data_IF_357972454165
#
_entry.id   IF_357972454165
#
_cell.length_a   1.000
_cell.length_b   1.000
_cell.length_c   1.000
_cell.angle_alpha   90.00
_cell.angle_beta   90.00
_cell.angle_gamma   90.00
#
_symmetry.space_group_name_H-M   'P 1'
#
loop_
_entity.id
_entity.type
_entity.pdbx_description
1 polymer ?
#
# COMPACT_ATOMS: atom_id res chain seq x y z
N UNK A 1 0.57 -14.66 -16.16
CA UNK A 1 1.14 -14.10 -15.42
C UNK A 1 0.92 -13.09 -14.90
N UNK A 2 0.64 -12.46 -13.90
CA UNK A 2 0.09 -11.17 -13.64
C UNK A 2 1.33 -10.09 -13.72
N UNK A 3 1.44 -9.32 -14.35
CA UNK A 3 2.61 -8.72 -14.43
C UNK A 3 3.00 -7.19 -13.54
N UNK A 4 4.30 -6.84 -12.69
CA UNK A 4 4.63 -6.21 -11.76
C UNK A 4 4.96 -5.09 -12.77
N UNK A 5 3.73 -3.58 -12.92
CA UNK A 5 4.48 -2.60 -13.36
C UNK A 5 4.61 -1.23 -12.33
N UNK A 6 5.05 -0.05 -12.60
CA UNK A 6 5.57 1.34 -12.17
C UNK A 6 4.00 1.70 -11.75
N UNK A 7 4.17 2.70 -10.99
CA UNK A 7 2.80 3.13 -10.50
C UNK A 7 2.21 4.59 -11.62
N UNK A 8 3.46 4.71 -12.18
CA UNK A 8 2.94 5.58 -13.51
C UNK A 8 1.96 4.81 -15.08
N UNK A 9 2.34 3.50 -15.09
CA UNK A 9 2.28 3.26 -15.83
C UNK A 9 0.79 2.61 -15.65
N UNK A 10 0.61 1.76 -14.21
CA UNK A 10 -0.60 1.05 -13.70
C UNK A 10 -1.90 2.00 -13.99
N UNK A 11 -1.31 3.46 -13.99
CA UNK A 11 -2.23 4.69 -13.56
C UNK A 11 -2.77 5.08 -14.76
N UNK A 12 -1.96 5.02 -15.82
CA UNK A 12 -1.60 5.35 -17.45
C UNK A 12 -3.11 4.32 -17.75
N UNK A 13 -2.92 2.95 -17.22
CA UNK A 13 -3.85 1.75 -17.88
C UNK A 13 -5.20 1.64 -17.41
N UNK A 14 -5.18 2.32 -16.09
CA UNK A 14 -6.32 2.35 -14.93
C UNK A 14 -7.53 3.77 -15.44
N UNK A 15 -6.45 4.87 -15.43
CA UNK A 15 -7.80 6.05 -15.55
C UNK A 15 -7.86 6.78 -16.71
N UNK A 16 -6.68 6.49 -17.57
CA UNK A 16 -7.07 6.81 -19.13
C UNK A 16 -6.86 8.21 -19.16
N UNK A 17 -7.52 9.16 -19.00
CA UNK A 17 -7.99 10.42 -18.53
C UNK A 17 -7.61 11.41 -17.55
N UNK A 18 -7.78 10.79 -16.55
CA UNK A 18 -7.31 11.85 -15.61
C UNK A 18 -7.09 10.62 -14.00
N UNK A 19 -5.56 10.51 -14.32
CA UNK A 19 -5.05 9.91 -13.15
C UNK A 19 -4.24 10.59 -11.95
N UNK A 20 -4.41 9.73 -10.58
CA UNK A 20 -3.72 10.61 -9.73
C UNK A 20 -2.15 10.97 -10.08
N UNK A 21 -2.14 12.02 -9.62
CA UNK A 21 -0.50 12.43 -9.48
C UNK A 21 0.47 11.24 -8.71
N UNK A 22 1.88 11.10 -9.23
CA UNK A 22 2.32 10.38 -8.40
C UNK A 22 2.68 10.38 -7.76
N UNK A 23 2.62 11.10 -6.91
CA UNK A 23 3.08 11.29 -5.36
C UNK A 23 1.93 10.99 -4.54
N UNK A 24 0.80 11.12 -5.30
CA UNK A 24 -0.68 10.53 -4.36
C UNK A 24 -0.51 8.68 -4.58
N UNK A 25 -0.43 8.52 -5.93
CA UNK A 25 0.07 7.15 -5.60
C UNK A 25 0.96 6.51 -4.75
N UNK A 26 2.27 7.30 -4.19
CA UNK A 26 3.08 6.91 -4.12
C UNK A 26 3.20 6.57 -2.50
N UNK A 27 2.07 7.90 -1.84
CA UNK A 27 1.35 8.00 -0.73
C UNK A 27 0.10 6.75 -0.34
N UNK A 28 -0.04 6.15 -1.60
CA UNK A 28 -1.26 5.28 -1.67
C UNK A 28 -0.18 3.65 -1.17
N UNK A 29 0.85 3.48 -2.07
CA UNK A 29 1.64 2.67 -1.85
C UNK A 29 2.20 2.54 -0.80
N UNK A 30 2.60 3.59 0.30
CA UNK A 30 3.42 3.36 1.53
C UNK A 30 1.99 3.34 2.45
N UNK A 31 0.95 3.79 2.41
CA UNK A 31 -0.12 3.44 3.37
C UNK A 31 -0.70 1.74 3.01
N UNK A 32 -0.05 1.06 2.27
CA UNK A 32 -0.74 -0.19 1.78
C UNK A 32 -2.25 -0.22 1.54
N UNK A 33 -2.44 1.02 0.97
CA UNK A 33 -3.79 1.14 0.28
C UNK A 33 -4.17 0.08 -0.86
N UNK A 34 -3.34 -0.53 -2.02
CA UNK A 34 -3.18 -1.20 -3.03
C UNK A 34 -3.91 -2.81 -2.28
N UNK A 35 -4.20 -3.14 -3.27
CA UNK A 35 -4.97 -4.67 -2.99
C UNK A 35 -4.88 -5.33 -4.79
N UNK A 36 -3.73 -6.18 -4.72
CA UNK A 36 -2.59 -6.52 -3.68
C UNK A 36 -1.54 -5.56 -3.24
N UNK A 37 -0.71 -5.70 -2.64
CA UNK A 37 -0.18 -4.70 -1.38
C UNK A 37 1.13 -4.15 -2.47
N UNK A 38 1.29 -2.63 -2.91
CA UNK A 38 2.55 -2.53 -3.58
C UNK A 38 3.79 -2.68 -2.80
N UNK A 39 4.82 -3.16 -3.85
CA UNK A 39 5.83 -3.67 -3.38
C UNK A 39 7.21 -2.42 -3.95
N UNK A 40 7.93 -2.35 -2.76
CA UNK A 40 8.90 -1.12 -3.19
C UNK A 40 10.34 -1.95 -3.43
N UNK A 41 10.79 -1.55 -5.22
CA UNK A 41 11.77 -2.08 -5.92
C UNK A 41 12.80 -1.01 -6.02
N UNK A 42 13.73 -0.89 -4.60
CA UNK A 42 14.71 0.13 -5.16
C UNK A 42 13.97 1.81 -4.73
N UNK A 43 14.64 3.02 -5.95
CA UNK A 43 13.67 4.26 -6.22
C UNK A 43 12.02 3.72 -6.10
N UNK A 44 11.91 2.70 -7.03
CA UNK A 44 10.34 2.29 -7.73
C UNK A 44 9.43 1.99 -6.73
N UNK A 45 7.72 2.21 -6.75
CA UNK A 45 7.20 1.46 -6.20
C UNK A 45 6.47 0.44 -7.41
N UNK A 46 6.21 -0.88 -7.28
CA UNK A 46 5.22 -1.49 -8.31
C UNK A 46 4.01 -2.25 -7.78
N UNK A 47 3.32 -2.25 -8.77
CA UNK A 47 1.70 -2.68 -8.20
C UNK A 47 1.89 -3.68 -9.44
N UNK A 48 0.50 -4.84 -9.26
CA UNK A 48 0.55 -5.66 -10.37
C UNK A 48 -0.53 -4.80 -10.90
N UNK A 49 -0.91 -5.61 -12.30
CA UNK A 49 -2.22 -4.78 -13.68
C UNK A 49 -3.28 -5.08 -12.50
N UNK A 50 -3.31 -6.05 -11.82
CA UNK A 50 -5.29 -6.42 -11.31
C UNK A 50 -4.81 -5.50 -10.05
N UNK A 51 -3.86 -4.63 -9.36
CA UNK A 51 -4.07 -4.45 -8.19
C UNK A 51 -5.16 -2.92 -8.38
N UNK A 52 -6.00 -3.14 -6.85
CA UNK A 52 -7.24 -1.96 -7.12
C UNK A 52 -6.75 -0.99 -5.35
N UNK A 53 -7.00 0.12 -5.96
CA UNK A 53 -6.93 1.05 -4.91
C UNK A 53 -8.12 0.83 -3.95
N UNK A 54 -8.11 0.11 -2.83
CA UNK A 54 -9.38 -0.09 -2.09
C UNK A 54 -9.30 1.09 -0.74
N UNK A 55 -8.45 1.87 -0.47
CA UNK A 55 -8.41 3.00 0.11
C UNK A 55 -8.11 2.43 2.00
N UNK A 56 -8.23 3.36 2.25
CA UNK A 56 -7.88 3.08 3.73
C UNK A 56 -8.96 1.94 4.62
N UNK A 57 -8.87 0.63 4.22
CA UNK A 57 -9.92 0.00 4.31
C UNK A 57 -9.55 -1.20 6.14
N UNK A 58 -8.06 -0.78 6.30
CA UNK A 58 -7.98 -2.01 7.25
C UNK A 58 -6.79 -1.39 8.04
N UNK A 59 -6.93 -0.30 9.07
CA UNK A 59 -6.04 -0.08 10.10
C UNK A 59 -6.40 -0.55 11.18
N UNK A 60 -5.92 -1.89 12.09
CA UNK A 60 -6.39 -2.26 13.00
C UNK A 60 -6.60 -1.01 14.26
N UNK A 61 -7.68 -1.20 14.45
CA UNK A 61 -8.07 -0.43 15.47
C UNK A 61 -6.93 -0.64 16.89
N UNK A 62 -6.25 0.53 17.60
CA UNK A 62 -5.57 0.10 18.82
C UNK A 62 -6.30 0.90 19.69
N UNK A 63 -6.37 -0.41 20.79
CA UNK A 63 -7.12 0.74 22.27
C UNK A 63 -5.91 0.84 23.12
N UNK A 64 -5.92 1.87 24.02
CA UNK A 64 -4.70 1.96 25.09
C UNK A 64 -5.06 1.10 26.18
N UNK A 65 -6.41 0.37 26.38
CA UNK A 65 -6.38 -1.07 27.14
C UNK A 65 -5.88 -2.22 26.58
N UNK A 66 -5.58 -2.97 25.43
CA UNK A 66 -4.78 -3.23 25.06
C UNK A 66 -3.85 -3.95 26.23
N UNK A 67 -3.21 -5.32 25.31
CA UNK A 67 -1.80 -5.82 26.17
C UNK A 67 -0.75 -5.00 25.46
N UNK A 68 0.26 -4.80 26.24
CA UNK A 68 1.29 -4.21 25.21
C UNK A 68 2.08 -5.02 24.05
N UNK A 69 2.10 -6.44 24.33
CA UNK A 69 2.43 -7.41 23.43
C UNK A 69 1.22 -6.81 22.30
N UNK A 70 -0.04 -7.18 22.26
CA UNK A 70 -1.11 -6.79 21.45
C UNK A 70 -0.63 -5.59 20.76
N UNK A 71 -0.82 -4.51 21.35
CA UNK A 71 -0.54 -3.39 21.14
C UNK A 71 0.64 -3.26 19.86
N UNK A 72 2.05 -3.76 20.21
CA UNK A 72 3.01 -4.27 19.50
C UNK A 72 2.57 -4.79 18.21
N UNK A 73 2.07 -5.64 17.99
CA UNK A 73 1.68 -6.89 17.25
C UNK A 73 0.63 -5.59 15.60
N UNK A 74 -0.30 -4.81 16.83
CA UNK A 74 -0.98 -4.12 15.63
C UNK A 74 -0.30 -3.14 14.90
N UNK A 75 0.68 -2.47 16.00
CA UNK A 75 1.12 -1.06 15.70
C UNK A 75 2.24 -1.67 14.48
N UNK A 76 2.94 -2.10 14.51
CA UNK A 76 4.43 -2.60 13.15
C UNK A 76 4.87 -3.70 13.37
N UNK A 77 4.63 -5.13 14.57
CA UNK A 77 4.59 -6.57 14.52
C UNK A 77 6.56 -6.45 14.26
N UNK A 78 7.04 -5.37 14.04
CA UNK A 78 8.83 -5.32 14.10
C UNK A 78 9.42 -6.03 15.12
N UNK A 79 10.41 -7.13 14.71
CA UNK A 79 10.88 -7.92 15.93
C UNK A 79 11.98 -6.90 16.71
N UNK A 80 12.28 -6.58 17.82
CA UNK A 80 13.81 -6.58 18.17
C UNK A 80 14.72 -7.06 17.63
N UNK A 81 15.65 -6.81 16.93
CA UNK A 81 16.87 -7.67 16.90
C UNK A 81 17.71 -8.20 18.34
#
# INVERSE_FOLDING_TARGET
>A
MLQMMTLEEWAAEKYRSNPPSINTLRRYAKQSMFTPPAQKEGKFWRVREDAEITGNITQPVIKKSDPPLLQRILSDGCQTT
#
